data_IF_957135119982
#
_entry.id   IF_957135119982
#
_cell.length_a   1.000
_cell.length_b   1.000
_cell.length_c   1.000
_cell.angle_alpha   90.00
_cell.angle_beta   90.00
_cell.angle_gamma   90.00
#
_symmetry.space_group_name_H-M   'P 1'
#
loop_
_entity.id
_entity.type
_entity.pdbx_description
1 polymer ?
#
# COMPACT_ATOMS: atom_id res chain seq x y z
N UNK A 1 16.48 -19.99 11.18
CA UNK A 1 16.14 -18.70 10.77
C UNK A 1 15.89 -18.39 10.03
N UNK A 2 14.27 -18.20 10.58
CA UNK A 2 12.91 -18.14 9.76
C UNK A 2 11.90 -17.42 10.16
N UNK A 3 11.89 -17.40 11.36
CA UNK A 3 10.78 -16.25 11.90
C UNK A 3 11.28 -14.76 11.67
N UNK A 4 12.36 -14.39 11.40
CA UNK A 4 12.55 -13.08 11.34
C UNK A 4 12.32 -12.55 10.17
N UNK A 5 12.42 -13.26 9.06
CA UNK A 5 12.19 -12.76 7.80
C UNK A 5 10.34 -12.81 7.33
N UNK A 6 9.64 -13.62 8.21
CA UNK A 6 8.34 -13.26 8.43
C UNK A 6 8.04 -12.11 9.25
N UNK A 7 8.47 -11.60 10.50
CA UNK A 7 8.68 -10.53 10.76
C UNK A 7 8.94 -9.26 9.66
N UNK A 8 9.61 -9.29 9.19
CA UNK A 8 10.18 -8.20 8.02
C UNK A 8 8.75 -8.43 6.73
N UNK A 9 8.44 -9.15 6.37
CA UNK A 9 7.57 -9.01 5.52
C UNK A 9 6.14 -8.68 5.71
N UNK A 10 5.84 -9.22 7.48
CA UNK A 10 4.76 -8.20 7.52
C UNK A 10 4.97 -6.95 8.18
N UNK A 11 5.96 -6.27 8.64
CA UNK A 11 6.30 -5.18 8.84
C UNK A 11 6.07 -3.87 7.51
N UNK A 12 6.44 -4.51 6.41
CA UNK A 12 6.38 -3.77 5.30
C UNK A 12 4.44 -3.81 4.75
N UNK A 13 4.52 -5.17 4.55
CA UNK A 13 2.81 -4.89 4.13
C UNK A 13 2.00 -4.15 5.10
N UNK A 14 2.42 -3.93 6.63
CA UNK A 14 1.66 -3.43 7.22
C UNK A 14 2.02 -1.42 7.28
N UNK A 15 3.43 -1.12 6.68
CA UNK A 15 4.00 -0.05 6.65
C UNK A 15 3.13 1.04 4.84
N UNK A 16 2.72 -0.25 4.48
CA UNK A 16 2.28 0.00 2.80
C UNK A 16 0.76 0.59 3.25
N UNK A 17 0.26 -0.30 4.18
CA UNK A 17 -1.51 -0.73 4.28
C UNK A 17 -1.31 0.96 5.03
N UNK A 18 -0.30 1.41 6.35
CA UNK A 18 -0.91 2.50 6.86
C UNK A 18 -0.30 3.93 5.87
N UNK A 19 0.51 3.45 5.01
CA UNK A 19 0.84 4.63 3.93
C UNK A 19 -0.42 4.89 2.89
N UNK A 20 -1.10 3.99 2.32
CA UNK A 20 -2.55 3.69 2.11
C UNK A 20 -3.40 4.37 2.54
N UNK A 21 -3.40 3.83 4.53
CA UNK A 21 -4.38 4.94 5.04
C UNK A 21 -4.61 6.49 4.78
N UNK A 22 -3.45 6.60 5.27
CA UNK A 22 -2.97 8.14 5.41
C UNK A 22 -3.13 8.93 3.74
N UNK A 23 -3.02 8.08 2.64
CA UNK A 23 -3.18 9.17 1.32
C UNK A 23 -5.03 8.89 1.39
N UNK A 24 -5.89 7.75 1.57
CA UNK A 24 -7.01 8.17 1.16
C UNK A 24 -7.87 8.76 2.46
N UNK A 25 -7.00 9.25 3.63
CA UNK A 25 -7.41 10.30 4.45
C UNK A 25 -7.31 11.90 3.92
N UNK A 26 -5.79 11.87 3.11
CA UNK A 26 -5.61 12.90 2.46
C UNK A 26 -6.81 13.34 1.58
N UNK A 27 -6.66 12.62 0.94
CA UNK A 27 -7.77 12.42 -0.58
C UNK A 27 -9.36 12.78 0.09
N UNK A 28 -9.55 12.27 0.85
CA UNK A 28 -10.78 12.73 1.46
C UNK A 28 -11.04 14.11 2.18
N UNK A 29 -10.22 14.47 2.97
CA UNK A 29 -10.01 16.10 3.09
C UNK A 29 -9.98 16.80 1.85
N UNK A 30 -9.11 16.28 1.05
CA UNK A 30 -8.89 17.70 -0.15
C UNK A 30 -10.48 17.76 -1.00
N UNK A 31 -10.79 16.45 -0.96
CA UNK A 31 -12.39 16.30 -1.86
C UNK A 31 -13.40 17.06 -0.60
N UNK A 32 -13.19 17.19 0.34
CA UNK A 32 -14.37 17.33 1.20
C UNK A 32 -14.28 19.15 1.32
N UNK A 33 -13.01 19.80 0.98
CA UNK A 33 -12.85 21.43 1.04
C UNK A 33 -13.06 21.26 -0.27
N UNK A 34 -12.51 20.84 -1.09
CA UNK A 34 -12.54 21.51 -2.35
C UNK A 34 -12.68 20.42 -3.67
N UNK A 35 -13.64 20.11 -3.57
CA UNK A 35 -14.25 19.14 -4.82
C UNK A 35 -14.27 19.49 -6.32
N UNK A 36 -13.91 20.31 -6.68
CA UNK A 36 -13.43 20.90 -7.87
C UNK A 36 -11.92 20.84 -8.39
N UNK A 37 -11.22 20.30 -7.50
CA UNK A 37 -9.55 20.32 -7.46
C UNK A 37 -9.07 18.98 -7.97
N UNK A 38 -9.93 18.90 -9.47
CA UNK A 38 -9.43 17.45 -9.86
C UNK A 38 -8.27 16.94 -9.81
N UNK A 39 -7.15 18.10 -9.86
CA UNK A 39 -5.92 18.19 -10.74
C UNK A 39 -5.08 17.08 -9.25
N UNK A 40 -5.10 17.56 -7.77
CA UNK A 40 -4.84 16.75 -6.78
C UNK A 40 -5.40 15.53 -6.65
N UNK A 41 -6.38 15.14 -6.55
CA UNK A 41 -7.39 13.84 -6.62
C UNK A 41 -6.77 12.97 -7.33
N UNK A 42 -6.40 13.49 -8.23
CA UNK A 42 -5.82 12.71 -10.07
C UNK A 42 -4.07 12.60 -9.23
N UNK A 43 -3.59 13.29 -8.57
CA UNK A 43 -2.39 12.64 -8.15
C UNK A 43 -2.01 12.15 -7.45
N UNK A 44 -2.86 12.16 -6.51
CA UNK A 44 -3.54 11.38 -4.73
C UNK A 44 -3.36 10.02 -6.24
N UNK A 45 -4.44 10.08 -6.90
CA UNK A 45 -5.11 8.74 -7.53
C UNK A 45 -3.78 8.31 -8.02
N UNK A 46 -2.85 8.56 -8.78
CA UNK A 46 -1.63 8.48 -9.13
C UNK A 46 -0.42 7.64 -8.41
N UNK A 47 -0.45 8.07 -7.45
CA UNK A 47 0.51 8.06 -5.99
C UNK A 47 0.20 6.66 -5.37
N UNK A 48 -1.39 6.45 -5.04
CA UNK A 48 -1.70 5.33 -4.47
C UNK A 48 -1.31 4.01 -5.37
N UNK A 49 -1.77 4.32 -6.90
CA UNK A 49 -1.91 3.01 -8.10
C UNK A 49 -0.27 2.63 -7.85
N UNK A 50 0.68 3.78 -7.76
CA UNK A 50 1.88 3.48 -8.28
C UNK A 50 2.12 2.50 -6.88
N UNK A 51 2.06 3.10 -5.59
CA UNK A 51 2.58 2.23 -4.24
C UNK A 51 1.32 1.01 -4.40
N UNK A 52 0.58 0.72 -5.13
CA UNK A 52 -0.46 -0.90 -4.98
C UNK A 52 0.46 -1.30 -6.10
N UNK A 53 1.33 -1.05 -7.21
CA UNK A 53 2.09 -1.49 -8.22
C UNK A 53 3.10 -2.10 -7.80
N UNK A 54 3.92 -1.30 -6.85
CA UNK A 54 5.37 -1.30 -6.54
C UNK A 54 4.80 -2.06 -5.25
N UNK A 55 4.61 -1.99 -4.15
CA UNK A 55 4.57 -3.28 -2.89
C UNK A 55 3.46 -4.49 -2.90
N UNK A 56 2.12 -3.69 -3.54
CA UNK A 56 1.16 -4.64 -3.51
C UNK A 56 0.96 -5.78 -4.65
N UNK A 57 1.77 -5.39 -6.07
CA UNK A 57 1.84 -6.64 -6.90
C UNK A 57 3.20 -7.25 -6.71
N UNK A 58 4.18 -6.61 -6.03
CA UNK A 58 5.23 -7.60 -5.25
C UNK A 58 5.24 -8.68 -4.08
N UNK A 59 4.22 -7.93 -3.45
CA UNK A 59 3.86 -8.51 -1.90
C UNK A 59 2.68 -10.05 -2.65
N UNK A 60 2.15 -10.72 -3.34
CA UNK A 60 1.55 -11.91 -3.82
C UNK A 60 2.92 -12.78 -4.25
N UNK A 61 3.71 -12.60 -4.15
CA UNK A 61 4.94 -13.15 -4.81
C UNK A 61 5.59 -13.51 -2.81
N UNK A 62 5.53 -12.68 -1.95
CA UNK A 62 6.43 -12.82 -0.26
C UNK A 62 4.64 -13.43 0.32
N UNK A 63 4.04 -13.51 -0.06
CA UNK A 63 2.40 -14.21 0.67
C UNK A 63 1.69 -15.70 -0.37
N UNK A 64 2.71 -15.50 -1.63
CA UNK A 64 2.68 -17.15 -2.30
C UNK A 64 3.45 -18.27 -1.19
N UNK A 65 2.54 -18.96 -0.43
CA UNK A 65 2.52 -20.41 0.72
C UNK A 65 4.49 -20.37 -0.23
N UNK A 66 5.64 -20.32 0.13
CA UNK A 66 6.51 -20.91 -0.10
C UNK A 66 5.89 -22.73 0.37
N UNK A 67 5.94 -23.27 -0.61
CA UNK A 67 5.38 -24.74 -0.43
C UNK A 67 6.06 -24.89 0.93
N UNK A 68 4.99 -25.67 1.70
CA UNK A 68 5.50 -26.21 3.05
C UNK A 68 5.89 -27.84 2.11
N UNK A 69 7.32 -27.63 1.75
CA UNK A 69 8.24 -28.85 1.81
C UNK A 69 8.38 -29.51 3.31
N UNK A 70 7.69 -30.08 4.05
CA UNK A 70 8.22 -31.19 4.38
C UNK A 70 9.25 -31.41 5.81
#
# INVERSE_FOLDING_TARGET
MDENKKVEKYRVGIAVFILLLCLTLGEFGIGAIAPVWVAPLVGIALLKAWFIVRDYMHLPRLFSPEEDHS
#
